data_IF_193892825569
#
_entry.id   IF_193892825569
#
_cell.length_a   1.000
_cell.length_b   1.000
_cell.length_c   1.000
_cell.angle_alpha   90.00
_cell.angle_beta   90.00
_cell.angle_gamma   90.00
#
_symmetry.space_group_name_H-M   'P 1'
#
loop_
_entity.id
_entity.type
_entity.pdbx_description
1 polymer ?
#
# COMPACT_ATOMS: atom_id res chain seq x y z
N UNK A 1 35.77 -44.63 6.35
CA UNK A 1 34.40 -44.10 5.60
C UNK A 1 33.16 -44.90 5.83
N UNK A 2 32.12 -43.71 5.96
CA UNK A 2 30.76 -44.00 6.06
C UNK A 2 30.07 -43.08 5.68
N UNK A 3 29.89 -43.65 4.62
CA UNK A 3 28.98 -42.42 3.39
C UNK A 3 27.01 -43.00 4.33
N UNK A 4 27.08 -41.62 4.71
CA UNK A 4 25.57 -41.67 5.26
C UNK A 4 24.83 -41.12 3.74
N UNK A 5 24.56 -42.08 3.08
CA UNK A 5 23.64 -42.62 2.37
C UNK A 5 22.23 -42.26 2.63
N UNK A 6 21.54 -40.68 3.37
CA UNK A 6 20.15 -40.23 4.06
C UNK A 6 19.34 -40.31 2.51
N UNK A 7 18.38 -41.08 1.74
CA UNK A 7 17.62 -41.18 0.94
C UNK A 7 17.13 -40.23 0.52
N UNK A 8 17.75 -39.53 -0.68
CA UNK A 8 16.78 -38.28 -1.46
C UNK A 8 15.61 -39.02 -1.81
N UNK A 9 14.71 -39.13 -1.49
CA UNK A 9 13.46 -39.63 -1.74
C UNK A 9 12.91 -38.63 -2.92
N UNK A 10 12.75 -37.37 -2.82
CA UNK A 10 12.14 -36.31 -3.82
C UNK A 10 12.80 -35.39 -4.09
N UNK A 11 14.17 -35.92 -4.34
CA UNK A 11 14.82 -34.66 -5.34
C UNK A 11 15.21 -32.91 -4.80
N UNK A 12 15.05 -32.70 -3.33
CA UNK A 12 14.78 -31.58 -2.54
C UNK A 12 16.10 -31.20 -1.84
N UNK A 13 17.27 -32.13 -1.94
CA UNK A 13 17.98 -31.79 -1.58
C UNK A 13 19.10 -31.01 -2.72
N UNK A 14 19.10 -31.00 -3.81
CA UNK A 14 19.55 -29.96 -5.09
C UNK A 14 18.22 -28.83 -5.21
N UNK A 15 17.42 -28.83 -4.86
CA UNK A 15 16.52 -28.04 -4.84
C UNK A 15 17.13 -27.02 -3.42
N UNK A 16 17.02 -27.41 -2.47
CA UNK A 16 17.44 -26.60 -1.02
C UNK A 16 19.03 -25.68 -1.36
N UNK A 17 19.96 -26.98 -2.07
CA UNK A 17 21.19 -26.10 -2.19
C UNK A 17 20.95 -24.65 -3.01
N UNK A 18 20.48 -25.21 -4.19
CA UNK A 18 19.90 -24.02 -4.90
C UNK A 18 19.49 -22.97 -4.71
N UNK A 19 18.21 -22.75 -3.67
CA UNK A 19 18.17 -22.28 -3.05
C UNK A 19 18.76 -21.34 -1.91
N UNK A 20 19.81 -22.60 -1.19
CA UNK A 20 20.75 -21.46 -0.34
C UNK A 20 21.81 -20.83 -1.38
N UNK A 21 21.88 -21.03 -2.25
CA UNK A 21 23.03 -20.20 -3.15
C UNK A 21 22.41 -18.98 -4.08
N UNK A 22 21.29 -18.76 -3.94
CA UNK A 22 20.42 -18.05 -4.24
C UNK A 22 20.52 -16.78 -3.41
N UNK A 23 20.00 -17.12 -2.37
CA UNK A 23 19.79 -16.53 -1.39
C UNK A 23 20.96 -15.65 -0.71
N UNK A 24 22.03 -16.45 -0.23
CA UNK A 24 23.68 -15.83 -0.66
C UNK A 24 23.93 -14.74 -1.46
N UNK A 25 23.64 -14.69 -2.89
CA UNK A 25 23.74 -14.32 -3.44
C UNK A 25 22.89 -12.69 -4.07
N UNK A 26 21.33 -13.20 -3.30
CA UNK A 26 21.09 -12.00 -3.09
C UNK A 26 21.19 -10.91 -1.71
N UNK A 27 21.92 -12.04 -1.08
CA UNK A 27 22.25 -11.23 0.82
C UNK A 27 24.12 -10.45 0.08
N UNK A 28 24.58 -11.04 -0.74
CA UNK A 28 25.65 -10.07 -1.20
C UNK A 28 25.33 -8.57 -1.72
N UNK A 29 23.99 -9.25 -2.84
CA UNK A 29 23.93 -7.71 -3.59
C UNK A 29 23.29 -6.43 -2.65
N UNK A 30 22.30 -7.33 -1.30
CA UNK A 30 21.78 -6.02 -1.04
C UNK A 30 22.65 -5.79 0.34
N UNK A 31 23.89 -6.35 1.01
CA UNK A 31 24.45 -6.24 2.39
C UNK A 31 24.61 -4.36 1.92
N UNK A 32 25.39 -4.15 0.67
CA UNK A 32 26.11 -3.27 0.64
C UNK A 32 24.92 -1.94 0.57
N UNK A 33 23.60 -2.49 -0.07
CA UNK A 33 21.94 -1.73 0.19
C UNK A 33 21.94 -1.29 1.75
N UNK A 34 21.72 -2.07 2.45
CA UNK A 34 21.53 -1.92 3.97
C UNK A 34 22.92 -1.00 4.64
N UNK A 35 23.88 -1.28 4.45
CA UNK A 35 25.63 -0.33 4.75
C UNK A 35 24.89 0.89 4.70
N UNK A 36 24.52 1.63 3.43
CA UNK A 36 24.17 2.86 3.04
C UNK A 36 22.64 3.13 3.81
N UNK A 37 21.39 2.28 3.80
CA UNK A 37 20.25 2.49 3.98
C UNK A 37 20.27 2.13 5.71
N UNK A 38 20.51 1.09 5.84
CA UNK A 38 19.99 0.94 7.59
C UNK A 38 20.95 -0.25 8.18
N UNK A 39 22.44 0.10 8.33
CA UNK A 39 23.43 -0.43 9.18
C UNK A 39 22.87 -1.13 10.50
N UNK A 40 21.74 -0.83 11.64
CA UNK A 40 21.40 -1.89 12.24
C UNK A 40 20.38 -3.27 11.69
N UNK A 41 20.35 -3.25 10.81
CA UNK A 41 19.33 -4.30 9.51
C UNK A 41 20.09 -5.33 9.88
N UNK A 42 21.41 -5.22 9.04
CA UNK A 42 22.14 -6.06 9.11
C UNK A 42 22.12 -7.07 10.15
N UNK A 43 22.36 -6.49 11.25
CA UNK A 43 22.40 -7.45 12.25
C UNK A 43 20.68 -8.54 12.70
N UNK A 44 19.80 -7.77 12.48
CA UNK A 44 18.46 -8.74 12.11
C UNK A 44 18.83 -9.77 10.99
N UNK A 45 19.12 -9.31 10.07
CA UNK A 45 19.24 -10.36 8.85
C UNK A 45 20.26 -11.24 9.43
N UNK A 46 21.31 -11.17 10.09
CA UNK A 46 21.88 -12.15 10.49
C UNK A 46 21.74 -13.33 10.93
N UNK A 47 20.76 -12.63 11.82
CA UNK A 47 19.87 -13.64 12.93
C UNK A 47 18.49 -14.19 12.15
N UNK A 48 18.20 -13.80 11.06
CA UNK A 48 17.41 -14.75 10.09
C UNK A 48 17.74 -15.52 9.57
N UNK A 49 19.22 -15.85 9.24
CA UNK A 49 19.33 -16.71 8.80
C UNK A 49 20.03 -18.10 9.51
N UNK A 50 19.66 -17.95 10.53
CA UNK A 50 19.56 -19.25 11.67
C UNK A 50 19.03 -20.61 11.23
N UNK A 51 17.81 -20.76 11.43
CA UNK A 51 16.54 -21.50 11.03
C UNK A 51 15.56 -21.32 9.76
N UNK A 52 15.03 -22.46 9.53
CA UNK A 52 14.26 -22.73 8.74
C UNK A 52 12.89 -21.62 8.38
N UNK A 53 12.43 -21.36 9.25
CA UNK A 53 11.18 -20.75 9.13
C UNK A 53 11.83 -18.64 9.56
N UNK A 54 13.08 -18.67 10.09
CA UNK A 54 13.58 -17.29 9.40
C UNK A 54 14.20 -17.78 8.61
N UNK A 55 14.74 -18.98 7.46
CA UNK A 55 15.09 -18.71 6.01
C UNK A 55 13.63 -18.25 5.39
N UNK A 56 12.09 -18.93 5.45
CA UNK A 56 11.07 -17.84 4.80
C UNK A 56 10.98 -16.03 5.04
N UNK A 57 11.40 -16.23 6.32
CA UNK A 57 11.07 -14.49 6.53
C UNK A 57 12.24 -13.90 5.91
N UNK A 58 13.69 -14.43 5.82
CA UNK A 58 14.79 -13.85 5.12
C UNK A 58 14.48 -14.02 3.48
N UNK A 59 13.83 -14.79 2.84
CA UNK A 59 13.75 -14.34 1.51
C UNK A 59 12.28 -12.90 1.36
N UNK A 60 11.54 -13.21 2.10
CA UNK A 60 10.52 -11.97 1.72
C UNK A 60 11.24 -10.06 2.26
N UNK A 61 11.93 -10.39 3.19
CA UNK A 61 12.60 -9.01 3.15
C UNK A 61 13.79 -8.95 1.99
N UNK A 62 14.63 -9.67 1.44
CA UNK A 62 15.10 -9.76 0.75
C UNK A 62 14.98 -9.11 -0.75
N UNK A 63 13.54 -10.04 -0.86
CA UNK A 63 12.77 -9.42 -2.33
C UNK A 63 12.03 -8.18 -2.32
N UNK A 64 11.90 -7.61 -0.63
CA UNK A 64 11.42 -6.32 -0.07
C UNK A 64 12.47 -5.33 -0.73
N UNK A 65 13.63 -5.96 0.14
CA UNK A 65 15.00 -4.98 -0.20
C UNK A 65 14.99 -4.84 -1.85
N UNK A 66 15.12 -5.61 -2.57
CA UNK A 66 15.84 -5.90 -4.14
C UNK A 66 14.65 -4.32 -4.61
N UNK A 67 12.88 -4.73 -4.21
CA UNK A 67 12.31 -3.77 -4.70
C UNK A 67 12.14 -2.31 -4.20
N UNK A 68 12.89 -2.46 -3.49
CA UNK A 68 12.93 -0.71 -2.90
C UNK A 68 14.19 0.07 -3.30
N UNK A 69 15.56 -0.85 -3.61
CA UNK A 69 16.41 -0.75 -4.10
C UNK A 69 16.42 0.09 -5.93
N UNK A 70 15.32 -1.06 -6.17
CA UNK A 70 14.77 -0.55 -7.50
C UNK A 70 14.23 0.81 -7.88
N UNK A 71 13.52 1.29 -6.55
CA UNK A 71 12.34 2.70 -6.25
C UNK A 71 13.86 3.79 -5.76
N UNK A 72 14.72 3.83 -5.45
CA UNK A 72 16.01 4.40 -5.64
C UNK A 72 16.39 4.91 -6.67
N UNK A 73 16.85 6.06 -7.00
CA UNK A 73 17.50 6.46 -8.00
C UNK A 73 18.69 7.21 -7.21
N UNK A 74 19.64 6.46 -7.21
CA UNK A 74 21.25 6.19 -6.72
C UNK A 74 21.80 7.40 -7.83
N UNK A 75 21.35 8.67 -7.39
CA UNK A 75 22.48 9.85 -7.82
C UNK A 75 23.82 9.31 -7.38
N UNK A 76 24.34 8.71 -8.73
CA UNK A 76 26.15 8.78 -8.38
C UNK A 76 26.58 8.66 -6.84
N UNK A 77 27.05 7.75 -6.45
CA UNK A 77 28.47 7.10 -5.77
C UNK A 77 28.83 7.89 -4.48
N UNK A 78 27.57 8.82 -4.03
CA UNK A 78 27.70 9.71 -3.07
C UNK A 78 26.94 9.39 -2.25
N UNK A 79 25.70 9.34 -2.13
CA UNK A 79 24.25 9.42 -1.30
C UNK A 79 24.39 8.49 -0.51
N UNK A 80 25.03 8.60 0.76
CA UNK A 80 24.74 7.48 1.66
C UNK A 80 23.02 7.92 2.41
N UNK A 81 21.65 7.57 1.04
CA UNK A 81 20.65 7.99 2.18
C UNK A 81 20.37 6.80 3.42
N UNK A 82 19.91 7.14 4.37
CA UNK A 82 19.71 6.85 6.08
C UNK A 82 18.33 6.32 6.04
N UNK A 83 17.74 5.94 6.52
CA UNK A 83 16.90 5.30 7.20
C UNK A 83 16.67 5.39 8.72
N UNK A 84 15.76 6.12 9.40
CA UNK A 84 15.81 6.08 10.85
C UNK A 84 15.88 4.82 11.49
N UNK A 85 16.43 4.65 12.05
CA UNK A 85 16.56 3.13 12.55
C UNK A 85 15.28 2.93 13.22
N UNK A 86 14.42 3.05 13.52
CA UNK A 86 13.12 2.72 14.27
C UNK A 86 11.92 2.43 13.16
N UNK A 87 12.16 3.25 12.06
CA UNK A 87 11.37 3.18 10.72
C UNK A 87 12.09 1.84 10.25
N UNK A 88 13.57 1.92 10.14
CA UNK A 88 13.71 0.91 8.85
C UNK A 88 13.55 -0.59 8.94
N UNK A 89 13.94 -0.66 10.79
CA UNK A 89 13.89 -1.79 11.58
C UNK A 89 12.51 -2.17 11.67
N UNK A 90 11.34 -1.83 11.62
CA UNK A 90 10.21 -1.49 12.27
C UNK A 90 9.59 -2.27 10.72
N UNK A 91 9.88 -1.73 9.41
CA UNK A 91 9.66 -2.27 7.96
C UNK A 91 10.15 -3.73 7.91
N UNK A 92 11.65 -4.00 7.97
CA UNK A 92 12.07 -5.40 8.00
C UNK A 92 11.41 -6.33 9.03
N UNK A 93 11.15 -6.30 9.80
CA UNK A 93 10.80 -6.95 11.16
C UNK A 93 8.98 -7.24 10.44
N UNK A 94 7.85 -6.36 9.94
CA UNK A 94 6.89 -6.47 9.93
C UNK A 94 6.80 -7.51 8.41
N UNK A 95 7.90 -6.48 7.24
CA UNK A 95 7.51 -7.00 6.36
C UNK A 95 8.32 -9.07 6.05
N UNK A 96 8.79 -8.73 6.77
CA UNK A 96 9.50 -10.19 6.84
C UNK A 96 8.13 -11.47 6.79
N UNK A 97 7.11 -11.02 7.24
CA UNK A 97 6.15 -12.06 7.35
C UNK A 97 4.84 -11.80 6.13
N UNK A 98 5.24 -11.13 5.21
CA UNK A 98 4.78 -10.98 3.90
C UNK A 98 5.18 -11.46 2.70
N UNK A 99 4.02 -12.15 2.25
CA UNK A 99 4.18 -12.98 1.12
C UNK A 99 3.43 -12.62 -0.18
N UNK A 100 2.53 -11.98 -0.03
CA UNK A 100 1.61 -11.15 -1.01
C UNK A 100 2.60 -10.23 -1.99
N UNK A 101 2.65 -10.26 -3.37
CA UNK A 101 3.24 -9.70 -4.17
C UNK A 101 3.10 -8.16 -3.74
N UNK A 102 2.13 -7.83 -3.67
CA UNK A 102 1.18 -6.17 -3.84
C UNK A 102 1.78 -5.54 -2.56
N UNK A 103 1.43 -6.61 -1.46
CA UNK A 103 1.96 -5.76 -0.03
C UNK A 103 3.25 -5.86 0.07
N UNK A 104 3.86 -6.41 -0.30
CA UNK A 104 5.62 -6.56 -0.71
C UNK A 104 5.74 -5.19 -0.95
N UNK A 105 5.10 -5.17 -2.23
CA UNK A 105 5.43 -3.48 -2.95
C UNK A 105 5.25 -2.59 -2.12
N UNK A 106 3.92 -2.45 -1.32
CA UNK A 106 4.09 -1.32 -0.34
C UNK A 106 5.49 -1.00 0.45
N UNK A 107 5.51 -2.18 1.01
CA UNK A 107 6.63 -2.34 2.37
C UNK A 107 7.98 -1.71 1.39
N UNK A 108 8.26 -2.20 0.00
CA UNK A 108 9.28 -1.76 -0.74
C UNK A 108 9.18 -0.03 -0.46
N UNK A 109 8.60 0.37 -1.50
CA UNK A 109 7.97 2.33 -1.53
C UNK A 109 8.42 2.22 -0.34
N UNK A 110 7.45 2.20 0.83
CA UNK A 110 7.77 3.02 1.84
C UNK A 110 9.19 2.48 2.88
N UNK A 111 10.03 1.57 2.74
CA UNK A 111 11.40 1.60 2.58
C UNK A 111 12.13 2.54 1.72
N UNK A 112 12.33 2.75 0.87
CA UNK A 112 12.81 3.68 -0.17
C UNK A 112 12.42 5.13 0.29
N UNK A 113 11.02 5.11 0.20
CA UNK A 113 10.63 6.66 0.90
C UNK A 113 11.47 7.02 2.38
N UNK A 114 11.64 6.32 2.79
CA UNK A 114 12.14 6.22 4.49
C UNK A 114 13.44 6.61 4.35
N UNK A 115 13.92 6.24 3.41
CA UNK A 115 15.92 6.77 3.30
C UNK A 115 16.15 8.21 2.31
N UNK A 116 16.48 9.02 3.74
CA UNK A 116 16.45 10.48 3.62
C UNK A 116 18.27 10.64 3.49
N UNK A 117 18.54 11.92 3.13
CA UNK A 117 20.34 12.38 3.48
C UNK A 117 20.38 12.22 5.44
N UNK A 118 19.76 12.93 5.97
CA UNK A 118 20.00 12.92 7.09
C UNK A 118 19.39 11.68 8.27
N UNK A 119 18.59 10.96 7.75
CA UNK A 119 18.08 9.44 8.12
C UNK A 119 17.71 10.02 9.50
N UNK A 120 17.23 10.53 10.14
CA UNK A 120 16.45 11.31 11.23
C UNK A 120 14.71 11.44 11.35
N UNK A 121 14.06 11.04 9.94
CA UNK A 121 12.81 11.66 10.07
C UNK A 121 11.93 10.16 10.14
N UNK A 122 11.52 10.10 11.17
CA UNK A 122 10.88 9.17 12.21
C UNK A 122 9.32 9.18 10.90
N UNK A 123 9.57 10.46 10.50
CA UNK A 123 7.38 10.41 10.25
C UNK A 123 7.06 8.79 9.43
N UNK A 124 7.70 8.43 8.29
CA UNK A 124 6.85 7.31 7.99
C UNK A 124 6.35 6.53 9.10
N UNK A 125 7.13 6.37 10.36
CA UNK A 125 6.12 5.44 11.27
C UNK A 125 4.64 5.40 11.17
N UNK A 126 4.10 6.67 11.23
CA UNK A 126 2.48 6.49 11.24
C UNK A 126 2.22 5.55 10.02
N UNK A 127 3.01 5.69 8.64
CA UNK A 127 2.48 4.60 7.82
C UNK A 127 2.90 2.86 7.68
N UNK A 128 4.10 2.85 8.64
CA UNK A 128 4.50 1.31 9.23
C UNK A 128 3.71 1.17 9.89
N UNK A 129 2.89 2.01 10.91
CA UNK A 129 2.03 1.31 11.89
C UNK A 129 0.62 1.43 11.15
N UNK A 130 0.35 1.78 10.05
CA UNK A 130 -1.30 1.49 9.66
C UNK A 130 -0.92 0.60 8.40
N UNK A 131 0.15 0.43 7.82
CA UNK A 131 0.68 -0.81 6.84
C UNK A 131 0.72 -2.15 7.37
N UNK A 132 1.01 -2.56 8.85
CA UNK A 132 1.25 -4.03 9.47
C UNK A 132 0.17 -4.14 9.81
N UNK A 133 -1.36 -3.16 9.82
CA UNK A 133 -2.18 -3.25 10.48
C UNK A 133 -3.69 -4.12 9.15
N UNK A 134 -2.69 -3.48 7.79
CA UNK A 134 -4.16 -4.08 6.75
C UNK A 134 -4.13 -5.42 6.29
N UNK A 135 -4.99 -6.14 6.15
CA UNK A 135 -5.42 -7.13 5.57
C UNK A 135 -4.88 -6.94 4.11
N UNK A 136 -4.62 -8.29 3.10
CA UNK A 136 -4.17 -7.93 1.99
C UNK A 136 -5.33 -7.24 0.85
N UNK A 137 -6.89 -7.72 1.38
CA UNK A 137 -8.22 -7.41 0.77
C UNK A 137 -8.40 -5.79 0.78
N UNK A 138 -7.42 -5.21 2.38
CA UNK A 138 -7.84 -3.49 2.61
C UNK A 138 -6.38 -2.95 1.48
N UNK A 139 -5.57 -3.75 1.43
CA UNK A 139 -4.34 -2.80 0.60
C UNK A 139 -5.05 -2.60 -0.67
N UNK A 140 -5.58 -3.59 -0.87
CA UNK A 140 -6.03 -4.07 -2.38
C UNK A 140 -7.08 -2.88 -2.45
N UNK A 141 -7.91 -2.89 -1.82
CA UNK A 141 -8.90 -1.74 -2.00
C UNK A 141 -9.15 -0.14 -2.10
N UNK A 142 -7.65 -0.14 -0.83
CA UNK A 142 -7.14 0.89 -0.61
C UNK A 142 -6.53 1.49 -1.69
N UNK A 143 -5.49 0.83 -2.43
CA UNK A 143 -4.63 1.08 -3.84
C UNK A 143 -5.56 1.67 -4.58
N UNK A 144 -6.74 0.57 -4.68
CA UNK A 144 -8.24 0.93 -6.17
C UNK A 144 -8.54 2.47 -6.04
N UNK A 145 -8.79 2.53 -4.68
CA UNK A 145 -9.45 4.28 -4.51
C UNK A 145 -8.93 5.45 -4.63
N UNK A 146 -7.39 4.94 -4.43
CA UNK A 146 -6.63 6.17 -4.17
C UNK A 146 -5.82 6.17 -6.08
N UNK A 147 -6.04 5.04 -7.09
CA UNK A 147 -5.77 5.30 -8.19
C UNK A 147 -6.84 5.51 -9.18
N UNK A 148 -8.01 5.40 -8.44
CA UNK A 148 -9.43 5.68 -9.42
C UNK A 148 -10.60 6.47 -9.37
N UNK A 149 -10.06 7.36 -7.71
CA UNK A 149 -10.47 9.07 -7.17
C UNK A 149 -10.04 9.97 -8.28
N UNK A 150 -10.67 10.61 -8.17
CA UNK A 150 -9.95 12.39 -8.45
C UNK A 150 -9.95 12.62 -7.40
N UNK A 151 -8.45 13.36 -7.48
CA UNK A 151 -8.09 14.32 -6.76
C UNK A 151 -8.37 15.93 -7.14
N UNK A 152 -8.40 16.36 -5.71
CA UNK A 152 -9.05 17.77 -6.10
C UNK A 152 -8.02 18.27 -4.80
N UNK A 153 -7.60 19.78 -5.38
CA UNK A 153 -7.03 20.77 -4.73
C UNK A 153 -7.51 22.22 -4.13
N UNK A 154 -7.86 21.96 -2.79
CA UNK A 154 -8.49 23.50 -2.63
C UNK A 154 -7.65 24.65 -2.13
N UNK A 155 -8.56 26.04 -2.22
CA UNK A 155 -7.53 27.12 -2.08
C UNK A 155 -6.33 27.13 -1.03
N UNK A 156 -6.62 26.56 -0.52
CA UNK A 156 -5.64 26.33 1.24
C UNK A 156 -4.71 25.66 0.91
N UNK A 157 -4.48 24.86 -0.14
CA UNK A 157 -3.33 23.71 -0.64
C UNK A 157 -3.87 22.19 -0.06
N UNK A 158 -4.73 22.30 0.75
CA UNK A 158 -5.23 20.52 0.79
C UNK A 158 -5.44 20.17 -0.50
N UNK A 159 -5.60 18.82 -0.32
CA UNK A 159 -5.69 17.64 -1.49
C UNK A 159 -6.84 16.75 -0.31
N UNK A 160 -8.33 16.69 -1.35
CA UNK A 160 -8.73 15.43 -0.88
C UNK A 160 -9.18 14.43 -2.39
N UNK A 161 -9.73 13.34 -1.83
CA UNK A 161 -10.15 12.71 -2.91
C UNK A 161 -12.01 13.62 -3.38
N UNK A 162 -13.01 13.26 -4.45
CA UNK A 162 -14.06 13.54 -4.46
C UNK A 162 -14.67 11.90 -4.32
N UNK A 163 -15.93 12.26 -3.75
CA UNK A 163 -16.53 11.08 -3.41
C UNK A 163 -16.69 10.12 -4.29
N UNK A 164 -16.06 8.87 -3.86
CA UNK A 164 -15.66 7.85 -4.51
C UNK A 164 -16.09 6.67 -3.54
N UNK A 165 -17.58 6.29 -4.55
CA UNK A 165 -18.60 5.11 -4.62
C UNK A 165 -18.46 3.63 -5.76
N UNK A 166 -18.54 2.47 -4.84
CA UNK A 166 -18.07 1.24 -5.52
C UNK A 166 -19.42 0.28 -5.21
N UNK A 167 -19.73 0.02 -6.58
CA UNK A 167 -20.76 -1.57 -6.49
C UNK A 167 -19.82 -2.62 -5.80
N UNK A 168 -20.97 -3.86 -5.06
CA UNK A 168 -19.73 -5.16 -4.38
C UNK A 168 -19.16 -6.00 -5.43
N UNK A 169 -19.54 -5.78 -6.64
CA UNK A 169 -19.40 -6.49 -7.24
C UNK A 169 -18.25 -6.17 -8.17
N UNK A 170 -17.31 -4.70 -7.99
CA UNK A 170 -16.51 -4.59 -8.39
C UNK A 170 -15.26 -4.54 -7.34
N UNK A 171 -15.67 -4.40 -6.33
CA UNK A 171 -15.00 -5.39 -4.64
C UNK A 171 -14.58 -6.58 -4.64
N UNK A 172 -15.59 -7.48 -5.12
CA UNK A 172 -15.40 -9.26 -5.65
C UNK A 172 -14.53 -9.57 -6.73
N UNK A 173 -14.51 -8.18 -7.71
CA UNK A 173 -13.25 -8.53 -8.85
C UNK A 173 -12.32 -8.46 -8.45
N UNK A 174 -12.17 -7.38 -8.26
CA UNK A 174 -10.91 -6.47 -7.01
C UNK A 174 -10.13 -7.64 -6.26
N UNK A 175 -10.90 -8.17 -5.40
CA UNK A 175 -10.43 -8.99 -4.36
C UNK A 175 -10.64 -10.38 -4.31
N UNK A 176 -10.86 -10.81 -5.42
CA UNK A 176 -11.70 -12.72 -5.45
C UNK A 176 -12.54 -13.07 -3.78
N UNK A 177 -12.97 -11.76 -3.76
CA UNK A 177 -13.70 -12.22 -2.46
C UNK A 177 -15.09 -12.50 -2.22
N UNK A 178 -16.29 -13.65 -3.10
CA UNK A 178 -17.22 -13.65 -3.09
C UNK A 178 -18.36 -13.29 -1.42
N UNK A 179 -17.93 -12.57 -0.80
CA UNK A 179 -18.60 -12.23 0.58
C UNK A 179 -18.58 -11.12 0.78
N UNK A 180 -19.63 -10.49 0.87
CA UNK A 180 -19.96 -9.23 1.11
C UNK A 180 -19.89 -9.22 2.50
N UNK A 181 -20.69 -9.87 3.70
CA UNK A 181 -20.10 -9.48 4.93
C UNK A 181 -18.64 -9.56 4.85
N UNK A 182 -17.64 -10.34 4.39
CA UNK A 182 -16.63 -10.43 5.08
C UNK A 182 -15.83 -8.68 4.38
N UNK A 183 -16.60 -8.28 3.16
CA UNK A 183 -15.85 -6.79 2.24
C UNK A 183 -16.68 -5.85 3.49
N UNK A 184 -17.73 -6.17 3.93
CA UNK A 184 -17.81 -5.08 4.90
C UNK A 184 -17.24 -4.92 5.75
N UNK A 185 -17.00 -5.51 6.60
CA UNK A 185 -15.99 -5.39 7.93
C UNK A 185 -14.99 -5.33 7.51
N UNK A 186 -14.00 -5.34 6.07
CA UNK A 186 -12.86 -4.81 5.76
C UNK A 186 -13.30 -3.71 5.43
N UNK A 187 -13.60 -3.04 4.97
CA UNK A 187 -14.22 -1.22 4.99
C UNK A 187 -14.19 -0.88 6.12
N UNK A 188 -15.14 -1.33 7.00
CA UNK A 188 -15.60 -0.89 8.32
C UNK A 188 -14.23 -1.05 9.01
N UNK A 189 -13.29 -1.48 9.25
CA UNK A 189 -11.53 -1.86 9.68
C UNK A 189 -10.71 -0.38 8.87
N UNK A 190 -11.31 -0.45 7.41
CA UNK A 190 -10.28 0.94 6.36
C UNK A 190 -10.87 2.05 7.41
N UNK A 191 -11.84 1.75 7.45
CA UNK A 191 -12.74 3.68 7.99
C UNK A 191 -12.25 4.16 8.99
N UNK A 192 -12.34 3.08 10.61
CA UNK A 192 -11.65 2.92 11.43
C UNK A 192 -10.65 3.36 11.46
N UNK A 193 -9.14 3.20 10.80
CA UNK A 193 -8.09 3.83 10.14
C UNK A 193 -8.11 4.87 10.07
N UNK A 194 -9.02 5.76 9.51
CA UNK A 194 -9.10 6.65 9.00
C UNK A 194 -8.83 6.92 7.40
N UNK A 195 -8.70 5.66 6.68
CA UNK A 195 -8.13 5.74 5.19
C UNK A 195 -8.99 6.22 4.15
N UNK A 196 -10.02 5.48 4.55
CA UNK A 196 -11.57 5.45 3.41
C UNK A 196 -12.91 6.53 4.24
N UNK A 197 -13.57 7.18 3.68
CA UNK A 197 -14.92 7.53 3.45
C UNK A 197 -14.57 8.79 4.12
N UNK A 198 -15.80 9.92 3.62
CA UNK A 198 -15.96 11.16 3.94
C UNK A 198 -17.04 11.23 4.69
N UNK A 199 -17.81 9.98 4.88
CA UNK A 199 -19.71 10.50 5.93
C UNK A 199 -18.99 9.40 6.93
N UNK A 200 -19.92 9.91 8.02
CA UNK A 200 -20.10 9.22 9.30
C UNK A 200 -20.92 7.86 8.87
N UNK A 201 -20.55 6.42 8.74
CA UNK A 201 -21.05 6.01 7.76
C UNK A 201 -20.54 4.14 8.78
N UNK A 202 -20.78 3.02 8.15
CA UNK A 202 -20.29 1.41 8.32
C UNK A 202 -19.73 1.11 6.85
N UNK A 203 -19.44 -0.28 6.33
CA UNK A 203 -19.02 -0.66 5.17
C UNK A 203 -19.84 -0.29 4.51
N UNK A 204 -20.81 -1.53 3.78
CA UNK A 204 -21.58 -0.51 2.43
C UNK A 204 -23.22 0.20 3.32
N UNK A 205 -23.31 1.11 2.54
CA UNK A 205 -24.52 1.71 2.56
C UNK A 205 -26.35 0.81 2.86
N UNK A 206 -26.32 0.57 3.98
CA UNK A 206 -27.20 0.05 4.87
C UNK A 206 -29.04 0.36 4.57
N UNK A 207 -28.74 1.92 4.05
CA UNK A 207 -29.63 2.30 3.45
C UNK A 207 -30.62 2.30 1.71
N UNK A 208 -29.45 1.72 0.87
CA UNK A 208 -29.46 1.73 -0.41
C UNK A 208 -29.86 0.11 -0.73
N UNK A 209 -30.86 -0.05 -1.60
CA UNK A 209 -31.17 -1.85 -2.33
C UNK A 209 -29.92 -1.64 -2.76
N UNK A 210 -28.49 -1.42 -3.21
CA UNK A 210 -27.96 -1.70 -3.91
C UNK A 210 -26.65 -1.77 -2.82
N UNK A 211 -25.53 -3.02 -3.08
CA UNK A 211 -24.69 -2.91 -2.21
C UNK A 211 -23.15 -1.84 -2.36
N UNK A 212 -23.12 -0.69 -2.13
CA UNK A 212 -22.62 0.18 -2.72
C UNK A 212 -21.79 1.02 -1.43
N UNK A 213 -20.70 0.79 -1.32
CA UNK A 213 -19.23 1.12 -0.38
C UNK A 213 -18.75 2.45 -1.19
N UNK A 214 -18.68 3.36 -0.11
CA UNK A 214 -18.12 4.37 -0.37
C UNK A 214 -16.12 4.08 0.00
N UNK A 215 -15.65 4.21 -0.80
CA UNK A 215 -14.11 3.87 -0.41
C UNK A 215 -13.15 4.54 -0.88
N UNK A 216 -13.46 6.50 -0.63
CA UNK A 216 -12.93 7.81 -0.76
C UNK A 216 -11.84 7.60 0.10
N UNK A 217 -10.93 7.82 -1.04
CA UNK A 217 -9.49 7.89 0.05
C UNK A 217 -8.92 9.09 1.11
N UNK A 218 -8.74 9.04 2.01
CA UNK A 218 -8.30 10.16 2.88
C UNK A 218 -7.23 10.45 2.28
N UNK A 219 -6.62 12.31 2.88
CA UNK A 219 -5.27 12.54 2.95
C UNK A 219 -4.29 11.39 2.95
N UNK A 220 -4.15 11.06 4.75
CA UNK A 220 -3.79 9.90 5.15
C UNK A 220 -3.49 8.97 4.09
N UNK A 221 -4.31 8.20 3.58
CA UNK A 221 -4.31 7.18 2.14
C UNK A 221 -3.57 7.74 1.15
N UNK A 222 -3.75 9.29 0.77
CA UNK A 222 -2.94 9.44 -0.16
C UNK A 222 -1.19 9.74 0.16
N UNK A 223 -1.04 9.85 1.40
CA UNK A 223 -0.22 10.09 1.74
C UNK A 223 0.74 8.37 1.59
N UNK A 224 -0.27 7.54 2.60
CA UNK A 224 0.44 6.09 2.71
C UNK A 224 1.02 5.63 1.36
N UNK A 225 -0.25 6.23 0.24
CA UNK A 225 0.04 5.52 -1.29
C UNK A 225 1.35 6.23 -2.02
N UNK A 226 1.67 7.42 -1.60
CA UNK A 226 2.74 7.85 -2.15
C UNK A 226 3.56 7.47 -1.49
N UNK A 227 4.04 7.49 -0.14
CA UNK A 227 5.50 6.60 0.48
C UNK A 227 5.50 5.60 0.02
N UNK A 228 4.68 4.79 -0.15
CA UNK A 228 4.81 3.40 -1.01
C UNK A 228 4.69 3.18 -2.38
N UNK A 229 4.70 4.11 -2.53
CA UNK A 229 5.57 4.07 -4.44
C UNK A 229 7.29 4.36 -4.01
N UNK A 230 7.65 4.90 -2.84
CA UNK A 230 9.07 5.12 -2.80
C UNK A 230 9.50 6.52 -3.10
N UNK A 231 8.28 7.51 -2.91
CA UNK A 231 8.42 9.09 -3.37
C UNK A 231 8.84 9.53 -1.99
N UNK A 232 9.71 10.32 -1.59
CA UNK A 232 8.92 11.39 -0.20
C UNK A 232 8.58 12.98 -0.31
N UNK A 233 7.67 12.94 -1.65
CA UNK A 233 6.90 14.48 -1.93
C UNK A 233 5.47 14.02 -1.13
N UNK A 234 5.17 15.34 -0.87
CA UNK A 234 3.49 15.04 -0.31
C UNK A 234 2.76 14.72 -1.56
N UNK A 235 1.43 14.46 -1.36
CA UNK A 235 0.01 14.32 -2.66
C UNK A 235 0.14 14.99 -3.62
N UNK A 236 0.11 16.85 -3.07
CA UNK A 236 -0.16 17.61 -3.65
C UNK A 236 1.08 17.78 -4.97
N UNK A 237 2.21 17.72 -4.39
CA UNK A 237 3.51 17.88 -5.38
C UNK A 237 3.38 16.29 -6.52
N UNK A 238 3.16 15.38 -5.52
CA UNK A 238 3.34 13.83 -6.09
C UNK A 238 2.03 13.47 -7.52
N UNK A 239 1.22 14.57 -6.93
CA UNK A 239 0.17 14.53 -8.29
C UNK A 239 -0.24 15.90 -8.90
N UNK A 240 0.66 16.38 -9.02
CA UNK A 240 0.34 18.29 -9.41
C UNK A 240 0.11 18.42 -11.09
N UNK A 241 0.41 17.03 -11.70
CA UNK A 241 0.06 17.33 -12.93
C UNK A 241 -1.37 16.33 -13.39
N UNK A 242 -2.29 15.55 -12.31
CA UNK A 242 -3.55 15.11 -12.29
C UNK A 242 -4.60 15.76 -11.33
N UNK A 243 -4.20 16.65 -10.17
CA UNK A 243 -4.96 17.70 -9.91
C UNK A 243 -6.06 18.78 -10.51
N UNK A 244 -7.42 18.83 -9.90
CA UNK A 244 -8.16 19.29 -10.19
C UNK A 244 -8.24 20.66 -9.56
N UNK A 245 -8.80 21.87 -9.85
CA UNK A 245 -9.05 22.86 -8.61
C UNK A 245 -10.61 22.70 -7.82
N UNK A 246 -10.26 23.05 -6.64
CA UNK A 246 -12.01 22.94 -6.22
C UNK A 246 -13.02 23.66 -7.10
N UNK A 247 -12.98 24.82 -7.99
CA UNK A 247 -14.09 25.44 -8.73
C UNK A 247 -13.93 24.85 -10.04
N UNK A 248 -13.04 23.69 -10.49
CA UNK A 248 -13.34 23.09 -11.83
C UNK A 248 -14.23 21.81 -11.13
N UNK A 249 -14.04 21.21 -10.14
CA UNK A 249 -15.05 20.25 -9.21
C UNK A 249 -16.25 20.72 -8.87
N UNK A 250 -16.71 22.07 -8.94
CA UNK A 250 -17.95 22.42 -8.57
C UNK A 250 -18.31 22.90 -9.66
N UNK A 251 -17.79 23.47 -10.76
CA UNK A 251 -18.66 23.54 -12.18
C UNK A 251 -19.02 22.36 -12.77
N UNK A 252 -18.09 21.56 -12.85
CA UNK A 252 -18.68 19.91 -13.17
C UNK A 252 -20.04 19.31 -12.41
N UNK A 253 -20.16 19.19 -11.13
CA UNK A 253 -21.41 18.67 -10.20
C UNK A 253 -22.26 19.84 -10.66
N UNK A 254 -22.21 20.86 -10.93
CA UNK A 254 -23.48 21.95 -11.18
C UNK A 254 -24.02 21.53 -12.10
N UNK A 255 -23.09 21.12 -13.68
CA UNK A 255 -23.16 21.06 -14.77
C UNK A 255 -23.93 19.52 -14.87
N UNK A 256 -23.55 18.63 -14.33
CA UNK A 256 -24.22 17.15 -14.01
C UNK A 256 -25.38 16.79 -13.44
N UNK A 257 -25.64 17.72 -12.45
CA UNK A 257 -26.20 18.19 -11.43
C UNK A 257 -27.50 18.66 -12.12
N UNK A 258 -27.43 19.58 -13.61
CA UNK A 258 -28.55 20.20 -14.33
C UNK A 258 -28.83 19.23 -15.71
N UNK A 259 -28.20 18.40 -16.31
CA UNK A 259 -28.31 17.04 -16.94
C UNK A 259 -29.41 16.07 -16.52
N UNK A 260 -28.84 15.72 -14.77
CA UNK A 260 -29.72 14.50 -14.67
C UNK A 260 -31.07 15.32 -14.33
N UNK A 261 -31.37 16.46 -13.60
CA UNK A 261 -32.52 17.55 -13.31
C UNK A 261 -33.31 17.64 -15.13
N UNK A 262 -32.50 17.22 -16.19
CA UNK A 262 -33.16 17.54 -17.68
C UNK A 262 -33.63 16.39 -17.92
N UNK A 263 -33.13 14.85 -17.67
CA UNK A 263 -33.24 13.58 -17.50
C UNK A 263 -34.98 12.68 -17.31
N UNK A 264 -35.01 13.63 -16.34
CA UNK A 264 -35.90 13.42 -15.04
C UNK A 264 -36.60 14.67 -14.82
N UNK A 265 -37.74 14.93 -15.78
CA UNK A 265 -38.78 16.18 -16.02
C UNK A 265 -39.66 15.32 -14.79
N UNK A 266 -40.19 16.60 -14.01
CA UNK A 266 -40.95 16.09 -12.58
C UNK A 266 -42.25 15.67 -13.15
N UNK A 267 -42.47 14.63 -13.20
CA UNK A 267 -44.08 13.94 -12.97
C UNK A 267 -44.90 14.69 -11.77
N UNK A 268 -45.05 15.68 -11.93
CA UNK A 268 -45.92 16.50 -11.57
C UNK A 268 -47.09 16.44 -12.73
N UNK A 269 -48.24 15.74 -12.00
CA UNK A 269 -49.66 15.36 -12.83
C UNK A 269 -50.29 14.56 -12.05
N UNK A 270 -51.28 15.04 -11.61
CA UNK A 270 -52.23 14.73 -10.71
C UNK A 270 -52.77 13.88 -9.21
N UNK A 271 -52.67 14.45 -8.40
CA UNK A 271 -53.75 14.26 -7.66
C UNK A 271 -54.78 15.58 -7.08
N UNK A 272 -55.14 15.76 -7.69
CA UNK A 272 -57.02 16.22 -7.69
C UNK A 272 -57.81 15.32 -7.58
N UNK A 273 -58.46 14.82 -7.07
CA UNK A 273 -60.19 14.35 -6.78
C UNK A 273 -59.66 13.64 -5.09
#
# INVERSE_FOLDING_TARGET
MSDNKGIDILGIKPVANAIDKTVQKSLEGIEGFLQLTCKPALGEIGLLMQDKVRYWRLNNVLKMLEKAQDKLQFNNDKLELKSHPRVGLSIIENSSLIDNEEVQEMWAGLFASSCTEEGNDDGNLIFTNLLKQLTTTQAQILKYGVENSRKVIYPNGLVLSEHFEVHCDKLFELTGINNFFRIDRELDHLRTLGLIGLELGGGFNAGSQELIGDITPTYLSLSLYVKSQGSTLDPDIFWADELITKEQSDKEMEETGKKIKLEKPINNTFLMI
#
